data_IF_808253093606
#
_entry.id   IF_808253093606
#
_cell.length_a   1.000
_cell.length_b   1.000
_cell.length_c   1.000
_cell.angle_alpha   90.00
_cell.angle_beta   90.00
_cell.angle_gamma   90.00
#
_symmetry.space_group_name_H-M   'P 1'
#
loop_
_entity.id
_entity.type
_entity.pdbx_description
1 polymer ?
#
# COMPACT_ATOMS: atom_id res chain seq x y z
N UNK A 1 32.37 -18.74 -16.96
CA UNK A 1 31.48 -18.28 -17.55
C UNK A 1 30.30 -18.48 -17.86
N UNK A 2 28.86 -18.64 -17.33
CA UNK A 2 27.93 -19.10 -17.68
C UNK A 2 27.20 -18.49 -18.91
N UNK A 3 27.02 -19.38 -19.71
CA UNK A 3 26.36 -18.82 -21.48
C UNK A 3 25.46 -18.09 -21.13
N UNK A 4 25.31 -16.79 -21.89
CA UNK A 4 24.16 -15.91 -22.30
C UNK A 4 22.99 -17.13 -22.03
N UNK A 5 22.68 -18.36 -23.30
CA UNK A 5 21.78 -19.06 -22.92
C UNK A 5 21.16 -19.42 -21.66
N UNK A 6 22.62 -20.22 -20.71
CA UNK A 6 21.93 -20.53 -19.31
C UNK A 6 21.49 -19.07 -18.61
N UNK A 7 22.04 -18.11 -18.23
CA UNK A 7 21.46 -17.13 -17.74
C UNK A 7 19.52 -16.88 -18.17
N UNK A 8 19.26 -17.32 -20.12
CA UNK A 8 17.67 -16.86 -19.84
C UNK A 8 17.05 -18.03 -19.51
N UNK A 9 17.77 -19.43 -19.19
CA UNK A 9 17.19 -20.62 -18.71
C UNK A 9 16.78 -20.58 -17.83
N UNK A 10 17.98 -19.71 -16.47
CA UNK A 10 18.03 -19.37 -15.15
C UNK A 10 16.62 -18.57 -15.20
N UNK A 11 17.17 -17.70 -15.79
CA UNK A 11 15.83 -16.77 -15.61
C UNK A 11 14.42 -17.49 -16.13
N UNK A 12 14.31 -17.71 -17.11
CA UNK A 12 12.76 -18.55 -17.52
C UNK A 12 12.16 -19.36 -16.15
N UNK A 13 13.29 -20.07 -15.91
CA UNK A 13 12.75 -21.17 -14.55
C UNK A 13 11.92 -19.84 -13.42
N UNK A 14 13.13 -18.69 -12.85
CA UNK A 14 12.57 -17.97 -12.26
C UNK A 14 11.33 -17.41 -12.35
N UNK A 15 10.90 -16.90 -13.43
CA UNK A 15 9.26 -16.50 -13.81
C UNK A 15 8.72 -17.64 -13.54
N UNK A 16 8.83 -18.87 -14.46
CA UNK A 16 8.44 -19.69 -13.97
C UNK A 16 7.92 -20.24 -12.63
N UNK A 17 8.48 -20.48 -11.74
CA UNK A 17 8.68 -20.36 -10.22
C UNK A 17 7.75 -19.13 -9.62
N UNK A 18 7.99 -18.26 -10.10
CA UNK A 18 7.13 -16.75 -9.52
C UNK A 18 5.57 -16.96 -10.79
N UNK A 19 5.55 -17.83 -11.72
CA UNK A 19 4.25 -17.32 -11.84
C UNK A 19 3.30 -18.70 -11.43
N UNK A 20 4.15 -19.81 -10.96
CA UNK A 20 3.55 -21.08 -10.52
C UNK A 20 3.01 -20.62 -9.06
N UNK A 21 3.88 -20.43 -7.95
CA UNK A 21 3.41 -19.59 -6.78
C UNK A 21 2.65 -18.98 -6.68
N UNK A 22 2.58 -17.73 -7.76
CA UNK A 22 2.19 -16.21 -7.09
C UNK A 22 0.35 -16.69 -7.60
N UNK A 23 0.37 -17.18 -8.86
CA UNK A 23 -0.73 -17.03 -10.27
C UNK A 23 -1.84 -18.30 -9.66
N UNK A 24 -1.04 -19.43 -9.89
CA UNK A 24 -1.63 -20.82 -10.01
C UNK A 24 -2.14 -21.20 -8.34
N UNK A 25 -0.84 -21.62 -7.56
CA UNK A 25 -1.15 -21.39 -6.15
C UNK A 25 -1.73 -20.46 -5.49
N UNK A 26 -1.74 -19.72 -5.62
CA UNK A 26 -2.03 -18.23 -5.16
C UNK A 26 -3.56 -18.40 -5.45
N UNK A 27 -4.04 -18.67 -6.86
CA UNK A 27 -5.47 -19.30 -7.17
C UNK A 27 -5.97 -19.79 -6.27
N UNK A 28 -5.66 -20.84 -6.53
CA UNK A 28 -6.09 -22.27 -5.88
C UNK A 28 -6.32 -22.06 -4.42
N UNK A 29 -5.78 -21.61 -3.43
CA UNK A 29 -5.64 -21.55 -2.39
C UNK A 29 -6.73 -19.77 -2.07
N UNK A 30 -6.79 -18.98 -2.59
CA UNK A 30 -7.68 -18.49 -2.74
C UNK A 30 -9.33 -18.49 -3.14
N UNK A 31 -9.50 -19.55 -3.49
CA UNK A 31 -10.48 -20.81 -3.42
C UNK A 31 -10.71 -21.39 -2.63
N UNK A 32 -9.57 -21.91 -1.76
CA UNK A 32 -9.73 -22.60 -0.95
C UNK A 32 -10.23 -21.87 0.34
N UNK A 33 -9.93 -20.63 0.77
CA UNK A 33 -10.49 -19.47 1.49
C UNK A 33 -11.47 -19.08 1.37
N UNK A 34 -11.77 -18.72 0.19
CA UNK A 34 -13.53 -18.33 0.22
C UNK A 34 -14.24 -19.29 0.65
N UNK A 35 -13.87 -20.70 0.73
CA UNK A 35 -15.05 -21.60 1.16
C UNK A 35 -15.28 -21.09 3.01
N UNK A 36 -14.02 -20.72 3.59
CA UNK A 36 -14.28 -20.55 4.89
C UNK A 36 -14.54 -19.07 5.20
N UNK A 37 -14.56 -18.20 4.19
CA UNK A 37 -14.51 -17.17 4.09
C UNK A 37 -16.18 -16.69 5.02
N UNK A 38 -16.98 -17.37 5.01
CA UNK A 38 -18.69 -17.53 5.43
C UNK A 38 -18.76 -17.53 6.96
N UNK A 39 -17.21 -18.17 7.46
CA UNK A 39 -17.30 -18.09 9.40
C UNK A 39 -16.90 -16.71 9.46
N UNK A 40 -16.12 -15.69 9.00
CA UNK A 40 -16.29 -14.39 8.91
C UNK A 40 -16.73 -13.10 8.64
N UNK A 41 -17.82 -13.72 8.73
CA UNK A 41 -19.15 -13.03 8.83
C UNK A 41 -20.15 -12.33 10.54
N UNK A 42 -19.39 -13.11 11.49
CA UNK A 42 -19.87 -13.29 12.98
C UNK A 42 -19.30 -11.93 13.62
N UNK A 43 -20.63 -11.32 14.33
CA UNK A 43 -19.92 -9.79 15.11
C UNK A 43 -18.81 -10.49 16.10
N UNK A 44 -18.24 -10.02 16.31
CA UNK A 44 -17.98 -9.78 18.11
C UNK A 44 -18.96 -9.55 18.51
N UNK A 45 -18.83 -10.61 20.08
CA UNK A 45 -19.77 -10.50 21.06
C UNK A 45 -19.96 -9.00 21.70
N UNK A 46 -18.40 -8.51 21.86
CA UNK A 46 -18.86 -6.81 22.31
C UNK A 46 -17.72 -6.21 21.39
N UNK A 47 -18.17 -5.18 20.60
CA UNK A 47 -17.58 -4.25 19.58
C UNK A 47 -16.13 -3.59 20.22
N UNK A 48 -14.63 -3.76 19.92
CA UNK A 48 -14.08 -3.21 20.20
C UNK A 48 -13.87 -1.82 20.27
N UNK A 49 -12.73 -1.45 21.32
CA UNK A 49 -12.81 0.21 21.20
C UNK A 49 -11.32 0.54 19.84
N UNK A 50 -11.68 1.57 19.11
CA UNK A 50 -10.77 1.36 18.34
C UNK A 50 -10.79 3.06 17.88
N UNK A 51 -9.08 3.35 17.77
CA UNK A 51 -8.48 4.69 17.35
C UNK A 51 -8.10 4.38 15.73
N UNK A 52 -8.60 5.46 14.94
CA UNK A 52 -8.20 5.79 13.60
C UNK A 52 -7.35 6.95 13.99
N UNK A 53 -6.04 6.48 13.81
CA UNK A 53 -4.64 7.31 13.57
C UNK A 53 -4.72 7.44 11.72
N UNK A 54 -4.37 9.00 11.60
CA UNK A 54 -4.04 9.67 10.03
C UNK A 54 -3.40 11.01 10.30
N UNK A 55 -2.00 10.25 9.88
CA UNK A 55 -0.70 10.92 9.71
C UNK A 55 -1.57 11.85 8.82
N UNK A 56 -1.20 13.17 9.14
CA UNK A 56 -0.84 14.22 7.37
C UNK A 56 -0.15 15.27 7.39
N UNK A 57 0.07 15.40 5.81
CA UNK A 57 0.94 16.32 5.64
C UNK A 57 0.70 17.26 4.24
N UNK A 58 1.13 18.23 4.03
CA UNK A 58 0.41 18.93 2.76
C UNK A 58 -1.13 18.33 2.28
N UNK A 59 -1.87 18.31 2.57
CA UNK A 59 -2.86 17.23 2.08
C UNK A 59 -4.26 18.48 1.80
N UNK A 60 -4.03 19.43 1.98
CA UNK A 60 -5.18 20.87 1.65
C UNK A 60 -6.43 20.04 2.09
N UNK A 61 -7.28 20.58 1.50
CA UNK A 61 -8.85 19.94 1.65
C UNK A 61 -9.51 18.60 1.55
N UNK A 62 -8.27 18.14 1.08
CA UNK A 62 -8.39 16.12 1.17
C UNK A 62 -9.03 14.90 2.33
N UNK A 63 -8.61 16.20 3.35
CA UNK A 63 -8.42 15.67 4.97
C UNK A 63 -9.98 15.67 4.96
N UNK A 64 -11.01 16.38 4.72
CA UNK A 64 -12.32 16.62 4.74
C UNK A 64 -13.00 15.73 4.22
N UNK A 65 -12.72 15.69 3.09
CA UNK A 65 -13.47 14.22 2.52
C UNK A 65 -12.83 12.91 3.20
N UNK A 66 -11.80 12.76 3.67
CA UNK A 66 -11.00 11.75 4.93
C UNK A 66 -12.19 11.60 6.03
N UNK A 67 -12.43 12.63 6.41
CA UNK A 67 -12.94 13.17 7.76
C UNK A 67 -14.52 12.55 7.62
N UNK A 68 -15.06 13.11 6.36
CA UNK A 68 -16.60 12.39 6.35
C UNK A 68 -16.87 11.39 5.89
N UNK A 69 -15.75 10.94 5.49
CA UNK A 69 -15.93 9.24 5.72
C UNK A 69 -16.05 8.56 6.79
N UNK A 70 -15.27 9.22 7.58
CA UNK A 70 -15.05 8.49 9.03
C UNK A 70 -16.29 8.75 9.76
N UNK A 71 -17.22 9.73 9.79
CA UNK A 71 -18.29 9.90 9.88
C UNK A 71 -19.44 8.74 9.58
N UNK A 72 -19.74 8.37 8.48
CA UNK A 72 -20.37 7.54 7.59
C UNK A 72 -20.34 6.14 7.76
N UNK A 73 -19.24 5.79 8.97
CA UNK A 73 -18.77 4.37 9.17
C UNK A 73 -19.73 3.96 9.86
N UNK A 74 -20.53 2.91 9.56
CA UNK A 74 -21.55 1.76 10.53
C UNK A 74 -20.61 1.21 11.52
N UNK A 75 -20.21 1.88 12.83
CA UNK A 75 -19.61 1.28 13.88
C UNK A 75 -19.93 1.69 14.83
N UNK A 76 -20.36 1.37 16.17
CA UNK A 76 -21.00 2.23 17.31
C UNK A 76 -19.66 3.22 17.79
N UNK A 77 -20.60 4.10 17.77
CA UNK A 77 -20.11 5.67 18.27
C UNK A 77 -19.62 6.01 19.52
N UNK A 78 -19.37 4.94 20.20
CA UNK A 78 -19.22 5.70 21.82
C UNK A 78 -17.89 4.07 21.53
N UNK A 79 -17.36 3.49 20.59
CA UNK A 79 -16.38 2.51 20.49
C UNK A 79 -15.00 3.17 19.68
N UNK A 80 -15.90 4.48 18.70
CA UNK A 80 -14.61 4.24 18.05
C UNK A 80 -14.52 6.36 18.38
N UNK A 81 -12.93 6.44 18.03
CA UNK A 81 -12.23 7.93 18.25
C UNK A 81 -11.15 8.00 16.64
N UNK A 82 -11.05 9.26 16.57
CA UNK A 82 -10.19 9.72 15.35
C UNK A 82 -9.32 10.59 15.54
N UNK A 83 -8.21 10.76 15.27
CA UNK A 83 -7.27 11.38 15.58
C UNK A 83 -6.42 11.67 14.48
N UNK A 84 -6.09 13.40 13.60
CA UNK A 84 -5.85 13.58 12.66
C UNK A 84 -4.39 14.01 13.32
N UNK A 85 -3.19 13.88 13.05
CA UNK A 85 -1.98 14.53 13.37
C UNK A 85 -1.36 15.03 12.18
N UNK A 86 -1.68 16.06 12.26
CA UNK A 86 -0.73 16.91 11.59
C UNK A 86 1.08 17.51 11.96
N UNK A 87 1.51 16.73 10.88
CA UNK A 87 2.71 16.53 10.92
C UNK A 87 3.72 18.29 10.38
N UNK A 88 3.36 18.83 10.93
CA UNK A 88 3.61 20.46 10.33
C UNK A 88 3.70 20.81 9.17
N UNK A 89 2.08 20.88 8.88
CA UNK A 89 1.74 21.23 7.28
C UNK A 89 2.23 22.80 7.20
N UNK A 90 2.60 22.72 5.71
CA UNK A 90 2.86 24.57 5.50
C UNK A 90 2.04 24.83 4.39
N UNK A 91 1.13 23.98 4.49
CA UNK A 91 0.03 24.89 3.44
C UNK A 91 -1.31 24.79 4.41
N UNK A 92 -2.33 25.01 3.50
CA UNK A 92 -3.97 25.07 4.13
C UNK A 92 -4.83 24.13 4.83
N UNK A 93 -3.40 22.97 5.14
CA UNK A 93 -4.08 21.58 6.04
C UNK A 93 -4.39 21.91 6.90
N UNK A 94 -3.70 22.55 7.79
CA UNK A 94 -4.42 22.87 9.18
C UNK A 94 -5.49 23.27 9.36
N UNK A 95 -5.88 24.17 8.80
CA UNK A 95 -7.19 25.02 8.75
C UNK A 95 -8.30 24.28 8.52
N UNK A 96 -7.79 23.36 7.07
CA UNK A 96 -9.00 22.04 7.18
C UNK A 96 -9.26 21.03 8.20
N UNK A 97 -8.32 20.78 8.96
CA UNK A 97 -8.25 20.32 10.46
C UNK A 97 -8.77 20.60 11.03
N UNK A 98 -8.61 22.04 11.31
CA UNK A 98 -9.62 22.59 12.48
C UNK A 98 -11.27 22.72 12.09
N UNK A 99 -11.46 22.68 11.07
CA UNK A 99 -12.73 22.84 10.68
C UNK A 99 -13.29 21.43 10.86
N UNK A 100 -12.04 20.39 10.27
CA UNK A 100 -12.88 18.74 10.95
C UNK A 100 -13.39 18.76 12.40
N UNK A 101 -12.09 19.12 13.53
CA UNK A 101 -12.62 19.42 14.94
C UNK A 101 -13.73 19.95 15.17
N UNK A 102 -14.23 21.42 14.72
CA UNK A 102 -15.35 21.82 14.64
C UNK A 102 -16.31 21.09 14.55
N UNK A 103 -16.43 20.45 12.78
CA UNK A 103 -17.67 19.50 12.13
C UNK A 103 -17.95 18.33 12.97
N UNK A 104 -16.77 18.10 13.34
CA UNK A 104 -17.01 16.43 14.02
C UNK A 104 -16.26 16.38 15.92
N UNK A 105 -16.96 16.56 16.33
CA UNK A 105 -16.30 16.87 17.92
C UNK A 105 -15.53 15.44 18.55
N UNK A 106 -15.80 14.38 17.80
CA UNK A 106 -15.52 13.38 18.21
C UNK A 106 -13.86 13.17 17.61
N UNK A 107 -13.88 13.57 16.57
CA UNK A 107 -12.68 13.60 16.11
C UNK A 107 -11.58 14.93 16.10
N UNK A 108 -10.00 14.22 16.56
CA UNK A 108 -9.21 15.54 17.78
C UNK A 108 -8.20 15.17 16.30
N UNK A 109 -7.34 16.54 16.47
CA UNK A 109 -6.29 17.48 15.31
C UNK A 109 -5.27 17.81 16.85
N UNK A 110 -3.85 16.78 16.33
CA UNK A 110 -3.13 17.00 17.10
C UNK A 110 -2.10 17.86 16.27
N UNK A 111 -1.60 18.66 16.39
CA UNK A 111 -0.16 19.25 15.56
C UNK A 111 1.23 18.97 16.42
N UNK A 112 2.00 18.07 15.66
CA UNK A 112 3.46 17.79 16.09
C UNK A 112 3.79 19.28 16.06
N UNK A 113 5.11 19.64 17.07
CA UNK A 113 6.18 20.54 16.89
C UNK A 113 7.27 20.49 16.21
N UNK A 114 7.70 19.45 15.57
CA UNK A 114 8.61 19.06 14.19
C UNK A 114 8.16 18.04 13.31
N UNK A 115 8.34 18.39 11.76
CA UNK A 115 8.03 17.33 11.52
C UNK A 115 9.05 15.89 11.46
N UNK A 116 8.28 14.87 12.23
CA UNK A 116 8.42 13.70 12.74
C UNK A 116 8.35 12.27 11.72
N UNK A 117 7.68 12.72 10.36
CA UNK A 117 7.51 11.53 9.48
C UNK A 117 6.08 10.89 10.11
N UNK A 118 5.79 10.30 8.99
CA UNK A 118 4.47 9.35 9.33
C UNK A 118 4.38 8.29 9.79
N UNK A 119 5.85 7.60 9.95
CA UNK A 119 5.85 6.25 10.95
C UNK A 119 6.35 6.97 12.31
N UNK A 120 6.70 7.57 12.85
CA UNK A 120 7.15 8.26 13.96
C UNK A 120 5.65 8.79 14.48
N UNK A 121 4.89 9.62 13.89
CA UNK A 121 3.22 9.87 13.45
C UNK A 121 2.53 8.94 14.61
N UNK A 122 2.49 7.98 13.73
CA UNK A 122 1.27 6.37 13.95
C UNK A 122 2.45 6.19 15.73
N UNK A 123 3.31 5.90 15.57
CA UNK A 123 4.10 5.26 16.76
C UNK A 123 3.62 6.26 18.07
N UNK A 124 3.75 7.44 17.88
CA UNK A 124 3.07 8.66 18.91
C UNK A 124 2.00 8.30 19.09
N UNK A 125 0.75 8.30 18.17
CA UNK A 125 -0.38 7.95 18.63
C UNK A 125 -0.59 6.77 18.85
N UNK A 126 -0.39 5.42 18.57
CA UNK A 126 -0.44 4.63 19.33
C UNK A 126 0.00 4.56 21.07
N UNK A 127 0.56 5.25 21.38
CA UNK A 127 1.36 5.38 22.98
C UNK A 127 0.07 6.85 23.50
N UNK A 128 -0.50 7.32 23.06
CA UNK A 128 -1.03 8.17 23.31
C UNK A 128 -2.97 7.59 23.76
N UNK A 129 -3.33 6.48 22.85
CA UNK A 129 -4.48 6.14 22.79
C UNK A 129 -4.64 4.91 23.64
N UNK A 130 -5.64 4.56 24.29
CA UNK A 130 -5.78 3.35 25.09
C UNK A 130 -7.04 2.95 24.32
N UNK A 131 -6.99 2.51 23.53
CA UNK A 131 -8.34 1.73 22.68
C UNK A 131 -8.11 0.24 22.44
N UNK A 132 -8.57 -0.42 21.96
CA UNK A 132 -8.04 -2.21 21.65
C UNK A 132 -7.24 -2.34 20.30
N UNK A 133 -7.97 -1.80 19.84
CA UNK A 133 -7.29 -1.33 18.23
C UNK A 133 -7.02 -0.30 17.72
N UNK A 134 -6.13 -0.06 16.77
CA UNK A 134 -5.91 1.00 15.71
C UNK A 134 -5.99 0.89 14.50
N UNK A 135 -6.64 1.71 14.03
CA UNK A 135 -7.02 1.76 12.61
C UNK A 135 -5.94 3.02 12.12
N UNK A 136 -4.72 2.33 11.35
CA UNK A 136 -4.01 3.20 10.23
C UNK A 136 -4.55 3.37 8.80
N UNK A 137 -4.65 4.52 8.56
CA UNK A 137 -5.34 5.53 7.19
C UNK A 137 -4.63 6.65 7.29
N UNK A 138 -4.21 6.38 5.63
CA UNK A 138 -3.74 7.59 5.23
C UNK A 138 -4.87 8.89 4.68
N UNK A 139 -4.12 10.11 4.47
CA UNK A 139 -4.53 11.11 5.04
C UNK A 139 -5.69 11.90 3.76
N UNK A 140 -5.39 10.84 2.74
CA UNK A 140 -6.12 11.34 1.36
C UNK A 140 -6.91 9.97 0.40
N UNK A 141 -7.37 9.00 1.35
CA UNK A 141 -7.88 7.62 1.86
C UNK A 141 -9.93 8.42 2.10
N UNK A 142 -10.92 7.46 1.37
CA UNK A 142 -11.76 7.73 2.06
C UNK A 142 -12.27 6.13 2.01
N UNK A 143 -12.55 5.63 3.12
CA UNK A 143 -13.16 4.48 3.47
C UNK A 143 -15.01 4.54 3.53
N UNK A 144 -14.79 2.81 3.56
CA UNK A 144 -16.40 2.69 2.67
C UNK A 144 -16.89 2.48 4.04
N UNK A 145 -18.10 2.61 4.28
CA UNK A 145 -18.67 2.79 5.27
C UNK A 145 -18.68 1.30 6.43
N UNK A 146 -18.48 0.18 5.47
CA UNK A 146 -18.47 -1.30 6.62
C UNK A 146 -17.25 -2.09 6.39
N UNK A 147 -16.36 -1.16 5.87
CA UNK A 147 -14.73 -1.50 5.94
C UNK A 147 -14.29 -1.94 7.35
N UNK A 148 -14.62 -1.15 8.23
CA UNK A 148 -13.55 -1.09 9.77
C UNK A 148 -14.39 -2.50 10.36
N UNK A 149 -16.06 -2.39 9.88
CA UNK A 149 -17.28 -3.49 10.70
C UNK A 149 -16.05 -4.93 9.91
N UNK A 150 -15.71 -5.03 8.65
CA UNK A 150 -15.43 -5.90 8.24
C UNK A 150 -13.61 -6.63 8.79
N UNK A 151 -13.02 -5.22 8.89
CA UNK A 151 -11.78 -6.03 9.15
C UNK A 151 -11.63 -5.98 10.76
N UNK A 152 -13.06 -5.39 11.45
CA UNK A 152 -12.84 -6.49 12.60
C UNK A 152 -13.65 -7.26 12.75
N UNK A 153 -14.86 -8.18 12.00
CA UNK A 153 -14.87 -9.42 12.30
C UNK A 153 -14.13 -10.07 12.03
N UNK A 154 -12.91 -10.08 10.86
CA UNK A 154 -11.99 -10.77 10.02
C UNK A 154 -11.01 -11.04 11.09
N UNK A 155 -10.61 -9.73 11.96
CA UNK A 155 -9.64 -9.73 12.93
C UNK A 155 -9.92 -10.98 14.09
N UNK A 156 -10.53 -11.21 14.60
CA UNK A 156 -11.24 -11.62 15.54
C UNK A 156 -11.19 -12.96 15.11
N UNK A 157 -12.21 -13.25 13.77
CA UNK A 157 -12.88 -15.06 13.41
C UNK A 157 -11.30 -15.43 13.15
N UNK A 158 -10.61 -14.53 12.46
CA UNK A 158 -9.29 -15.40 11.78
C UNK A 158 -8.37 -15.68 12.70
N UNK A 159 -8.53 -14.91 14.08
CA UNK A 159 -7.33 -15.03 15.19
C UNK A 159 -5.89 -14.37 14.25
N UNK A 160 -5.91 -13.03 13.89
CA UNK A 160 -5.16 -12.16 13.19
C UNK A 160 -4.79 -10.95 13.64
N UNK A 161 -3.32 -10.58 14.13
CA UNK A 161 -2.85 -9.00 14.70
C UNK A 161 -3.34 -7.88 14.30
N UNK A 162 -3.14 -8.07 12.64
CA UNK A 162 -3.32 -7.07 11.53
C UNK A 162 -3.95 -7.61 10.17
N UNK A 163 -5.08 -6.94 10.33
CA UNK A 163 -5.78 -6.84 9.03
C UNK A 163 -5.89 -5.71 8.10
N UNK A 164 -5.64 -5.68 6.79
CA UNK A 164 -5.53 -4.65 5.55
C UNK A 164 -7.12 -4.73 4.92
N UNK A 165 -7.14 -3.43 4.57
CA UNK A 165 -8.51 -3.56 3.25
C UNK A 165 -7.63 -3.67 1.99
N UNK A 166 -8.72 -3.44 1.37
CA UNK A 166 -8.83 -3.47 -0.60
C UNK A 166 -8.64 -2.02 -0.86
N UNK A 167 -7.47 -1.84 -1.34
CA UNK A 167 -7.23 -0.21 -2.10
C UNK A 167 -7.76 -0.17 -3.62
N UNK A 168 -8.86 0.69 -3.87
CA UNK A 168 -9.21 1.44 -4.85
C UNK A 168 -8.89 2.32 -5.65
N UNK A 169 -8.62 2.76 -7.10
CA UNK A 169 -8.45 4.05 -7.34
C UNK A 169 -9.49 4.94 -7.66
N UNK A 170 -10.08 6.04 -7.03
CA UNK A 170 -11.08 6.83 -6.83
C UNK A 170 -11.06 7.89 -8.13
N UNK A 171 -9.94 7.73 -9.12
CA UNK A 171 -9.99 8.80 -10.17
C UNK A 171 -9.17 8.17 -11.29
N UNK A 172 -10.30 7.18 -11.67
CA UNK A 172 -9.90 5.95 -12.60
C UNK A 172 -10.45 6.25 -13.98
N UNK A 173 -10.86 7.44 -13.93
CA UNK A 173 -11.84 8.32 -15.22
C UNK A 173 -11.22 9.24 -15.73
N UNK A 174 -10.09 9.73 -14.88
CA UNK A 174 -9.67 11.04 -15.34
C UNK A 174 -8.72 11.09 -16.86
N UNK A 175 -7.65 9.42 -16.71
CA UNK A 175 -7.14 9.48 -18.18
C UNK A 175 -6.55 8.03 -18.11
N UNK A 176 -5.71 7.89 -19.26
CA UNK A 176 -5.22 6.34 -19.61
C UNK A 176 -4.31 5.89 -17.96
N UNK A 177 -4.03 7.05 -18.02
CA UNK A 177 -2.62 6.23 -16.99
C UNK A 177 -3.21 6.46 -15.58
N UNK A 178 -4.32 6.82 -14.90
CA UNK A 178 -5.35 6.43 -13.56
C UNK A 178 -5.87 5.10 -14.21
N UNK A 179 -6.67 4.65 -15.69
CA UNK A 179 -7.53 3.85 -15.55
C UNK A 179 -6.55 2.59 -15.41
N UNK A 180 -5.27 2.72 -16.43
CA UNK A 180 -4.24 1.26 -15.74
C UNK A 180 -4.06 1.31 -14.86
N UNK A 181 -3.60 2.18 -13.60
CA UNK A 181 -3.22 2.12 -12.46
C UNK A 181 -4.29 1.49 -11.56
N UNK A 182 -5.82 1.85 -11.55
CA UNK A 182 -6.87 0.84 -11.39
C UNK A 182 -7.45 -0.29 -11.67
N UNK A 183 -6.85 -0.71 -12.70
CA UNK A 183 -6.65 -2.41 -13.16
C UNK A 183 -5.47 -2.85 -12.43
N UNK A 184 -4.17 -2.20 -12.31
CA UNK A 184 -3.35 -2.61 -11.39
C UNK A 184 -3.16 -2.91 -10.00
N UNK A 185 -4.09 -1.74 -9.51
CA UNK A 185 -4.27 -2.49 -8.12
C UNK A 185 -5.43 -2.98 -7.74
N UNK A 186 -6.33 -3.14 -8.65
CA UNK A 186 -6.90 -4.63 -8.30
C UNK A 186 -6.58 -5.83 -8.57
N UNK A 187 -5.21 -5.96 -9.28
CA UNK A 187 -4.75 -6.77 -9.81
C UNK A 187 -3.73 -7.54 -8.74
N UNK A 188 -3.05 -6.80 -8.17
CA UNK A 188 -2.59 -6.24 -6.48
C UNK A 188 -3.44 -7.14 -5.55
N UNK A 189 -4.27 -6.70 -4.99
CA UNK A 189 -5.00 -6.85 -4.25
C UNK A 189 -5.63 -8.31 -4.65
N UNK A 190 -6.06 -8.70 -6.18
CA UNK A 190 -7.16 -10.14 -6.06
C UNK A 190 -6.17 -11.44 -6.47
N UNK A 191 -4.92 -10.83 -6.70
CA UNK A 191 -3.91 -12.12 -7.21
C UNK A 191 -2.66 -12.09 -6.56
N UNK A 192 -1.90 -11.23 -6.23
CA UNK A 192 -0.57 -10.88 -5.79
C UNK A 192 -0.03 -11.23 -4.34
N UNK A 193 -1.36 -11.48 -3.46
CA UNK A 193 -1.14 -11.73 -2.03
C UNK A 193 -1.88 -12.70 -1.37
N UNK A 194 -2.36 -13.42 -2.20
CA UNK A 194 -3.08 -14.77 -2.18
C UNK A 194 -2.57 -16.18 -1.41
N UNK A 195 -0.62 -15.86 -1.87
CA UNK A 195 0.37 -17.36 -1.34
C UNK A 195 0.15 -16.69 0.32
N UNK A 196 0.73 -15.33 0.34
CA UNK A 196 0.93 -14.42 1.75
C UNK A 196 -0.27 -14.36 2.48
N UNK A 197 -1.25 -14.96 2.40
CA UNK A 197 -2.61 -13.92 2.58
C UNK A 197 -3.38 -15.34 3.53
N UNK A 198 -3.38 -16.70 2.43
CA UNK A 198 -2.99 -18.16 3.27
C UNK A 198 -2.26 -18.05 4.21
N UNK A 199 -1.54 -18.06 4.43
CA UNK A 199 -0.36 -18.45 5.28
C UNK A 199 -0.57 -17.61 6.84
N UNK A 200 -0.95 -16.36 6.35
CA UNK A 200 -1.39 -15.05 7.32
C UNK A 200 0.28 -14.45 7.85
N UNK A 201 0.86 -14.52 6.91
CA UNK A 201 1.88 -13.93 6.76
C UNK A 201 1.94 -13.12 5.50
N UNK A 202 1.39 -11.92 5.79
CA UNK A 202 1.13 -10.77 4.42
C UNK A 202 2.35 -9.46 4.60
N UNK A 203 3.14 -9.73 3.86
CA UNK A 203 4.43 -8.89 3.67
C UNK A 203 4.33 -6.91 3.75
N UNK A 204 3.43 -7.04 3.82
CA UNK A 204 2.99 -5.41 3.12
C UNK A 204 1.53 -5.45 2.72
N UNK A 205 1.04 -5.06 3.87
CA UNK A 205 -0.62 -3.83 4.27
C UNK A 205 -0.49 -2.43 4.07
N UNK A 206 -1.38 -2.16 3.32
CA UNK A 206 -1.21 -0.72 2.71
C UNK A 206 -1.21 0.03 3.70
N UNK A 207 -0.78 1.29 4.14
CA UNK A 207 -0.78 2.34 4.76
C UNK A 207 -2.52 2.98 4.49
N UNK A 208 -2.77 3.07 3.36
CA UNK A 208 -4.01 3.48 2.89
C UNK A 208 -5.26 2.58 4.00
N UNK A 209 -5.15 1.64 4.27
CA UNK A 209 -6.45 1.12 5.18
C UNK A 209 -5.81 -0.54 6.32
N UNK A 210 -5.17 -0.24 7.24
CA UNK A 210 -4.57 -1.48 7.66
C UNK A 210 -5.03 -1.63 9.50
N UNK A 211 -5.81 -2.48 10.16
CA UNK A 211 -6.61 -2.56 11.35
C UNK A 211 -5.35 -3.73 11.79
N UNK A 212 -5.10 -2.50 13.43
CA UNK A 212 -3.82 -3.34 14.22
C UNK A 212 -4.59 -4.19 15.75
N UNK A 213 -4.20 -4.96 16.24
CA UNK A 213 -4.13 -5.11 17.57
C UNK A 213 -3.49 -4.27 18.08
N UNK A 214 -3.61 -3.10 19.14
CA UNK A 214 -2.51 -2.24 19.73
C UNK A 214 -1.15 -3.28 20.47
N UNK A 215 -1.91 -4.20 21.07
CA UNK A 215 -0.82 -5.40 21.71
C UNK A 215 0.31 -5.18 20.74
N UNK A 216 0.17 -5.81 19.64
CA UNK A 216 0.80 -6.32 18.11
C UNK A 216 1.86 -5.21 17.84
N UNK A 217 1.87 -3.58 17.98
CA UNK A 217 2.32 -2.77 17.64
C UNK A 217 3.28 -2.09 18.72
N UNK A 218 2.44 -2.10 20.30
CA UNK A 218 3.06 -2.06 20.93
C UNK A 218 4.36 -3.25 21.35
N UNK A 219 4.59 -4.54 20.42
CA UNK A 219 5.33 -5.44 20.57
C UNK A 219 6.15 -4.97 19.63
N UNK A 220 6.07 -4.12 18.56
CA UNK A 220 7.30 -4.00 17.65
C UNK A 220 7.80 -2.08 17.79
N UNK A 221 7.56 -1.40 18.64
CA UNK A 221 7.84 0.07 18.67
C UNK A 221 8.86 0.19 19.04
N UNK A 222 9.97 -0.48 19.34
CA UNK A 222 11.22 -0.17 19.28
C UNK A 222 11.72 -0.37 18.13
N UNK A 223 11.54 -1.78 16.89
CA UNK A 223 12.09 -1.26 15.75
C UNK A 223 11.27 -0.58 14.52
N UNK A 224 10.34 0.40 15.26
CA UNK A 224 9.90 1.48 14.57
C UNK A 224 10.25 2.39 14.89
N UNK A 225 10.83 2.89 16.20
CA UNK A 225 11.70 3.86 16.18
C UNK A 225 13.09 4.06 14.98
N UNK A 226 13.86 2.90 15.72
CA UNK A 226 14.92 3.01 14.84
C UNK A 226 15.17 2.37 13.41
N UNK A 227 14.70 3.13 12.10
CA UNK A 227 14.90 2.77 10.88
C UNK A 227 15.78 3.03 9.78
N UNK A 228 17.15 2.36 10.26
CA UNK A 228 18.14 2.79 9.21
C UNK A 228 18.38 1.68 8.21
N UNK A 229 19.19 1.86 6.90
CA UNK A 229 20.10 1.62 6.00
C UNK A 229 20.91 1.94 5.38
N UNK A 230 22.32 1.69 5.56
CA UNK A 230 23.14 2.11 5.02
C UNK A 230 23.68 2.96 6.19
N UNK A 231 23.46 3.06 7.32
CA UNK A 231 23.93 4.25 8.06
C UNK A 231 23.25 5.60 7.93
N UNK A 232 21.64 5.49 6.67
CA UNK A 232 20.95 6.60 6.88
C UNK A 232 19.14 6.40 6.99
N UNK A 233 18.72 7.34 7.83
CA UNK A 233 17.34 7.27 7.97
C UNK A 233 16.36 7.05 7.09
N UNK A 234 15.78 5.30 7.12
CA UNK A 234 14.66 5.83 5.95
C UNK A 234 13.44 6.00 6.37
N UNK A 235 12.73 7.09 5.25
CA UNK A 235 11.28 7.69 5.61
C UNK A 235 10.54 7.29 4.91
N UNK A 236 10.41 6.29 4.04
CA UNK A 236 9.27 5.73 3.14
C UNK A 236 9.12 4.19 3.26
N UNK A 237 8.27 3.69 3.24
CA UNK A 237 7.69 2.34 2.81
C UNK A 237 7.24 2.17 4.48
N UNK A 238 7.03 2.57 5.26
CA UNK A 238 6.59 2.47 6.58
C UNK A 238 5.38 1.37 7.03
N UNK A 239 4.65 1.26 6.06
CA UNK A 239 3.47 0.30 5.86
C UNK A 239 3.94 -1.26 5.55
N UNK A 240 5.42 -1.51 4.69
CA UNK A 240 5.91 -2.43 4.42
C UNK A 240 6.56 -2.88 5.88
N UNK A 241 7.54 -1.92 6.37
CA UNK A 241 8.41 -2.23 7.20
C UNK A 241 7.91 -2.61 8.68
N UNK A 242 6.69 -1.88 8.77
CA UNK A 242 5.79 -2.22 10.03
C UNK A 242 5.23 -3.95 9.64
N UNK A 243 4.54 -4.15 9.03
CA UNK A 243 3.65 -5.59 8.54
C UNK A 243 4.88 -6.51 8.59
N UNK A 244 5.93 -6.30 8.14
CA UNK A 244 6.93 -7.43 7.85
C UNK A 244 7.95 -7.23 9.42
N UNK A 245 7.91 -6.44 10.33
CA UNK A 245 8.55 -6.87 11.56
C UNK A 245 7.34 -7.14 12.52
N UNK A 246 6.23 -7.18 12.27
CA UNK A 246 5.10 -7.49 12.79
C UNK A 246 5.30 -9.14 12.52
N UNK A 247 5.16 -9.88 11.38
CA UNK A 247 5.70 -11.40 10.95
C UNK A 247 7.21 -11.71 11.55
N UNK A 248 7.67 -11.02 11.67
CA UNK A 248 9.58 -11.65 12.00
C UNK A 248 9.21 -11.77 13.61
N UNK A 249 8.38 -11.19 14.46
CA UNK A 249 8.14 -11.25 15.59
C UNK A 249 6.69 -12.52 15.88
N UNK A 250 6.20 -12.92 14.94
CA UNK A 250 5.41 -14.28 15.17
C UNK A 250 3.56 -14.16 14.99
N UNK A 251 3.59 -12.45 14.74
CA UNK A 251 2.37 -11.90 14.62
C UNK A 251 1.77 -12.36 13.22
N UNK A 252 0.68 -12.58 13.43
CA UNK A 252 -0.41 -12.68 11.86
C UNK A 252 -0.97 -12.08 11.54
N UNK A 253 -0.71 -11.49 10.22
CA UNK A 253 -1.07 -10.77 9.25
C UNK A 253 -2.11 -11.47 8.40
N UNK A 254 -3.20 -10.40 7.78
CA UNK A 254 -4.36 -11.44 6.29
C UNK A 254 -5.06 -9.83 5.47
N UNK A 255 -5.53 -9.95 4.58
CA UNK A 255 -6.08 -9.42 4.25
C UNK A 255 -7.28 -9.40 4.06
N UNK A 256 -8.44 -8.73 4.29
CA UNK A 256 -9.98 -8.69 4.67
C UNK A 256 -10.22 -7.62 3.19
N UNK A 257 -10.75 -9.14 2.14
CA UNK A 257 -11.65 -8.71 0.80
C UNK A 257 -12.63 -7.95 0.96
N UNK A 258 -13.03 -7.91 1.58
CA UNK A 258 -14.71 -7.04 1.79
C UNK A 258 -14.45 -5.66 2.41
N UNK A 259 -13.47 -5.42 3.31
CA UNK A 259 -13.06 -4.19 3.52
C UNK A 259 -12.00 -3.62 2.25
N UNK A 260 -12.90 -2.21 1.96
CA UNK A 260 -12.72 -1.49 1.12
C UNK A 260 -12.25 0.36 1.29
N UNK A 261 -11.16 0.70 0.47
CA UNK A 261 -11.09 2.17 0.67
C UNK A 261 -10.91 2.52 -0.69
N UNK A 262 -10.76 4.02 -1.24
CA UNK A 262 -10.22 4.66 -2.07
C UNK A 262 -9.27 5.69 -1.83
N UNK A 263 -8.29 5.84 -2.64
CA UNK A 263 -7.24 6.80 -2.80
C UNK A 263 -6.99 6.92 -4.08
N UNK A 264 -6.62 8.44 -4.74
CA UNK A 264 -6.42 8.66 -5.89
C UNK A 264 -5.09 8.58 -6.38
N UNK A 265 -4.91 7.76 -7.65
CA UNK A 265 -3.59 7.30 -7.75
C UNK A 265 -3.52 8.73 -8.85
N UNK A 266 -1.59 9.03 -9.11
CA UNK A 266 -1.00 9.84 -9.76
C UNK A 266 -1.23 10.23 -11.47
N UNK A 267 -2.26 11.24 -11.65
CA UNK A 267 -2.73 11.47 -12.87
C UNK A 267 -1.50 11.90 -13.56
N UNK A 268 -0.07 12.73 -13.48
CA UNK A 268 0.85 12.89 -14.39
C UNK A 268 1.78 11.49 -13.92
N UNK A 269 2.53 11.68 -15.48
CA UNK A 269 3.22 10.53 -15.93
C UNK A 269 4.49 10.94 -14.52
N UNK A 270 4.93 12.35 -14.27
CA UNK A 270 6.23 12.70 -13.43
C UNK A 270 5.65 11.73 -11.85
N UNK A 271 4.51 12.52 -11.49
CA UNK A 271 3.87 11.53 -10.04
C UNK A 271 3.86 10.31 -10.56
N UNK A 272 3.31 9.30 -11.72
CA UNK A 272 3.63 7.96 -11.57
C UNK A 272 4.98 7.53 -11.20
N UNK A 273 5.45 8.30 -12.02
CA UNK A 273 7.52 7.75 -12.31
C UNK A 273 7.79 7.88 -10.47
N UNK A 274 7.51 9.08 -9.84
CA UNK A 274 8.00 9.21 -8.52
C UNK A 274 7.66 7.95 -7.55
N UNK A 275 6.38 8.33 -7.18
CA UNK A 275 5.81 6.95 -6.90
C UNK A 275 5.98 5.67 -7.19
N UNK A 276 6.43 5.00 -8.49
CA UNK A 276 7.13 3.91 -8.39
C UNK A 276 8.34 3.65 -8.37
N UNK A 277 9.12 4.66 -8.12
CA UNK A 277 10.73 4.98 -7.49
C UNK A 277 10.46 4.61 -6.01
N UNK A 278 9.93 5.15 -5.79
CA UNK A 278 9.75 5.27 -3.98
C UNK A 278 9.46 3.80 -3.61
N UNK A 279 8.55 3.18 -4.49
CA UNK A 279 7.56 1.95 -4.02
C UNK A 279 9.32 0.70 -4.22
N UNK A 280 9.47 0.62 -5.49
CA UNK A 280 10.61 -0.11 -5.50
C UNK A 280 11.84 0.49 -4.65
N UNK A 281 12.43 1.74 -4.82
CA UNK A 281 13.60 1.87 -3.07
C UNK A 281 13.11 1.05 -2.20
N UNK A 282 11.45 1.02 -1.91
CA UNK A 282 11.22 0.64 -0.08
C UNK A 282 11.21 -1.49 -0.47
N UNK A 283 10.90 -1.53 -1.65
CA UNK A 283 10.68 -2.97 -2.33
C UNK A 283 12.60 -3.64 -1.90
N UNK A 284 13.20 -3.07 -2.31
CA UNK A 284 14.70 -3.27 -2.47
C UNK A 284 15.27 -3.58 -1.00
N UNK A 285 15.23 -1.80 -0.10
CA UNK A 285 15.56 -1.88 0.93
C UNK A 285 14.81 -3.46 1.82
N UNK A 286 13.55 -3.47 1.82
CA UNK A 286 12.34 -4.23 2.56
C UNK A 286 13.45 -5.79 2.51
N UNK A 287 13.82 -6.27 1.17
CA UNK A 287 14.15 -7.37 0.42
C UNK A 287 15.32 -7.54 1.17
N UNK A 288 16.73 -6.72 1.39
CA UNK A 288 17.81 -6.87 2.04
C UNK A 288 17.48 -7.10 3.42
N UNK A 289 16.96 -6.27 4.39
CA UNK A 289 16.99 -6.08 5.42
C UNK A 289 16.51 -7.25 5.99
N UNK A 290 15.47 -7.71 4.85
CA UNK A 290 15.02 -9.56 5.66
C UNK A 290 15.39 -10.84 5.46
N UNK A 291 16.75 -10.79 4.75
CA UNK A 291 17.20 -11.76 4.52
C UNK A 291 17.71 -12.70 5.38
N UNK A 292 18.57 -11.96 6.98
CA UNK A 292 18.64 -12.95 8.01
C UNK A 292 17.31 -13.36 8.66
N UNK A 293 16.07 -12.90 8.43
CA UNK A 293 14.97 -13.35 9.02
C UNK A 293 14.18 -14.50 8.14
N UNK A 294 14.47 -15.18 7.08
CA UNK A 294 13.88 -15.87 5.93
C UNK A 294 13.08 -16.64 6.94
N UNK A 295 13.87 -17.28 8.03
CA UNK A 295 13.54 -18.88 8.71
C UNK A 295 12.38 -18.51 9.36
N UNK A 296 11.71 -17.61 9.54
CA UNK A 296 10.81 -16.92 10.62
C UNK A 296 9.48 -16.72 9.85
N UNK A 297 9.76 -17.05 8.29
CA UNK A 297 8.49 -16.80 7.14
C UNK A 297 8.02 -18.40 7.26
N UNK A 298 6.72 -18.40 6.60
CA UNK A 298 6.32 -19.73 6.02
C UNK A 298 6.87 -20.01 4.67
N UNK A 299 7.37 -20.92 4.32
CA UNK A 299 7.87 -21.78 3.56
C UNK A 299 7.94 -21.38 2.22
N UNK A 300 6.55 -21.40 2.01
CA UNK A 300 5.82 -20.83 0.45
C UNK A 300 5.88 -19.32 0.59
N UNK A 301 5.71 -18.77 1.81
CA UNK A 301 5.70 -17.10 1.40
C UNK A 301 7.49 -17.12 1.58
N UNK A 302 8.56 -17.53 1.77
CA UNK A 302 9.88 -17.55 1.50
C UNK A 302 9.98 -17.35 -0.08
N UNK A 303 9.55 -18.34 -0.54
CA UNK A 303 9.72 -19.07 -2.03
C UNK A 303 9.18 -17.81 -2.92
N UNK A 304 8.28 -17.54 -2.44
CA UNK A 304 7.34 -15.98 -3.19
C UNK A 304 8.49 -14.59 -2.97
N UNK A 305 8.93 -14.84 -1.49
CA UNK A 305 9.27 -13.38 -1.77
C UNK A 305 10.93 -13.31 -2.18
N UNK A 306 11.65 -14.11 -2.00
CA UNK A 306 12.77 -14.59 -2.48
C UNK A 306 13.01 -14.56 -4.36
N UNK A 307 11.80 -15.25 -4.78
CA UNK A 307 11.66 -15.46 -6.18
C UNK A 307 11.16 -13.69 -6.34
N UNK A 308 10.33 -12.91 -5.77
CA UNK A 308 10.23 -12.03 -6.26
C UNK A 308 11.39 -10.42 -6.07
N UNK A 309 12.11 -10.96 -5.10
CA UNK A 309 13.16 -10.29 -4.83
C UNK A 309 14.22 -10.51 -6.00
N UNK A 310 14.53 -11.87 -6.49
CA UNK A 310 15.39 -12.05 -7.92
C UNK A 310 14.93 -11.67 -9.24
N UNK A 311 13.30 -11.69 -9.40
CA UNK A 311 12.67 -11.09 -10.12
C UNK A 311 12.67 -9.40 -10.60
N UNK A 312 12.96 -8.98 -9.42
CA UNK A 312 13.01 -7.27 -9.42
C UNK A 312 14.13 -7.32 -10.19
N UNK A 313 15.18 -7.74 -9.54
CA UNK A 313 16.90 -7.43 -9.83
C UNK A 313 17.80 -7.87 -11.24
N UNK A 314 16.87 -9.06 -11.24
CA UNK A 314 17.87 -9.43 -12.30
C UNK A 314 16.84 -9.22 -13.98
N UNK A 315 15.47 -9.64 -13.81
CA UNK A 315 14.42 -8.84 -14.94
C UNK A 315 15.40 -7.79 -15.75
N UNK A 316 15.87 -6.46 -15.25
CA UNK A 316 16.22 -5.59 -15.96
C UNK A 316 17.70 -6.61 -17.29
N UNK A 317 18.56 -6.80 -16.50
CA UNK A 317 19.14 -7.39 -17.33
C UNK A 317 18.81 -8.42 -17.92
N UNK A 318 18.11 -9.16 -17.95
CA UNK A 318 17.97 -10.39 -18.92
C UNK A 318 16.94 -9.61 -19.83
N UNK A 319 16.03 -8.83 -19.74
CA UNK A 319 15.62 -8.38 -20.99
C UNK A 319 16.45 -7.40 -21.49
N UNK A 320 17.18 -6.60 -21.33
CA UNK A 320 18.05 -6.17 -21.84
C UNK A 320 19.15 -7.41 -22.47
N UNK A 321 19.62 -8.19 -22.22
CA UNK A 321 19.92 -8.89 -23.22
C UNK A 321 18.74 -9.50 -23.85
N UNK A 322 18.20 -9.69 -23.83
CA UNK A 322 16.84 -10.41 -24.99
C UNK A 322 16.37 -9.16 -26.16
N UNK A 323 16.64 -8.10 -25.57
CA UNK A 323 16.10 -6.78 -26.87
C UNK A 323 17.41 -6.52 -27.37
N UNK A 324 18.94 -7.07 -27.00
CA UNK A 324 19.77 -7.02 -27.99
C UNK A 324 19.89 -8.23 -28.89
N UNK A 325 19.70 -9.64 -28.72
CA UNK A 325 19.32 -10.90 -29.04
C UNK A 325 18.09 -10.79 -30.11
N UNK A 326 16.83 -10.13 -29.30
CA UNK A 326 15.52 -10.42 -30.70
C UNK A 326 15.19 -9.14 -30.93
N UNK A 327 15.61 -8.25 -30.52
CA UNK A 327 14.99 -6.95 -30.82
C UNK A 327 14.28 -6.71 -29.46
N UNK A 328 13.64 -5.49 -30.08
CA UNK A 328 12.51 -4.69 -29.16
C UNK A 328 11.28 -5.70 -29.04
N UNK A 329 10.72 -5.83 -30.00
CA UNK A 329 9.16 -6.60 -30.69
C UNK A 329 8.86 -7.63 -30.14
N UNK A 330 9.84 -8.66 -29.87
CA UNK A 330 9.33 -10.05 -29.33
C UNK A 330 9.03 -10.18 -27.61
N UNK A 331 9.91 -9.33 -27.10
CA UNK A 331 9.63 -8.81 -25.91
C UNK A 331 8.63 -8.36 -24.85
N UNK A 332 8.34 -7.47 -26.33
CA UNK A 332 6.95 -7.09 -26.30
C UNK A 332 5.46 -7.62 -26.64
N UNK A 333 5.51 -8.64 -27.61
CA UNK A 333 4.45 -9.35 -27.86
C UNK A 333 4.58 -10.10 -26.56
N UNK A 334 5.41 -10.35 -25.65
CA UNK A 334 5.50 -11.76 -24.51
C UNK A 334 4.82 -11.15 -23.38
N UNK A 335 5.15 -9.93 -23.38
CA UNK A 335 4.57 -9.06 -22.18
C UNK A 335 2.92 -8.34 -22.28
N UNK A 336 2.39 -8.51 -23.82
CA UNK A 336 1.05 -8.22 -24.30
C UNK A 336 0.41 -9.36 -23.97
N UNK A 337 1.12 -10.40 -24.22
CA UNK A 337 0.36 -12.08 -23.56
C UNK A 337 -0.15 -12.06 -22.51
N UNK A 338 0.65 -11.42 -21.70
CA UNK A 338 1.10 -12.01 -20.15
C UNK A 338 -0.30 -10.80 -19.86
N UNK A 339 -0.16 -9.69 -20.55
CA UNK A 339 -1.48 -8.44 -19.89
C UNK A 339 -2.14 -8.85 -20.08
N UNK A 340 -2.68 -9.14 -20.94
CA UNK A 340 -4.29 -9.90 -22.24
C UNK A 340 -4.67 -10.66 -21.02
N UNK A 341 -3.92 -11.64 -20.42
CA UNK A 341 -4.91 -12.46 -19.47
C UNK A 341 -5.43 -12.16 -18.34
N UNK A 342 -4.32 -10.85 -18.06
CA UNK A 342 -5.12 -9.87 -16.82
C UNK A 342 -6.06 -8.70 -16.94
N UNK A 343 -6.04 -8.54 -18.49
CA UNK A 343 -7.25 -7.68 -18.58
C UNK A 343 -8.58 -8.36 -19.26
N UNK A 344 -8.34 -9.43 -19.63
CA UNK A 344 -9.37 -10.32 -19.42
C UNK A 344 -10.00 -10.63 -18.05
N UNK A 345 -9.32 -11.45 -17.06
CA UNK A 345 -9.45 -11.14 -15.86
C UNK A 345 -10.41 -10.18 -15.14
N UNK A 346 -9.75 -9.01 -15.03
CA UNK A 346 -10.41 -7.72 -14.89
C UNK A 346 -11.51 -7.49 -15.38
N UNK A 347 -11.82 -7.68 -16.95
CA UNK A 347 -13.03 -7.43 -17.53
C UNK A 347 -14.54 -8.75 -17.35
N UNK A 348 -14.20 -10.05 -17.07
CA UNK A 348 -14.66 -10.67 -16.22
C UNK A 348 -15.37 -10.27 -14.85
N UNK A 349 -14.38 -9.59 -14.15
CA UNK A 349 -15.20 -9.54 -12.69
C UNK A 349 -15.10 -8.00 -12.48
N UNK A 350 -14.90 -6.77 -13.22
CA UNK A 350 -15.29 -5.77 -13.52
C UNK A 350 -16.71 -5.19 -12.91
N UNK A 351 -17.58 -5.93 -12.70
CA UNK A 351 -18.80 -5.92 -12.55
C UNK A 351 -19.00 -6.07 -10.95
N UNK A 352 -18.50 -6.92 -10.62
CA UNK A 352 -18.29 -7.06 -8.65
C UNK A 352 -17.39 -6.00 -8.33
N UNK A 353 -16.88 -4.76 -8.62
CA UNK A 353 -16.14 -3.66 -8.05
C UNK A 353 -16.95 -2.61 -8.07
N UNK A 354 -17.16 -1.37 -6.95
CA UNK A 354 -17.39 -0.05 -6.62
C UNK A 354 -17.45 0.28 -7.67
N UNK A 355 -18.78 1.01 -8.31
CA UNK A 355 -18.59 1.86 -9.39
C UNK A 355 -17.68 2.60 -10.19
N UNK A 356 -17.17 3.50 -8.81
CA UNK A 356 -16.27 4.48 -9.35
C UNK A 356 -15.04 4.06 -9.17
N UNK A 357 -14.69 2.47 -8.89
CA UNK A 357 -13.73 1.84 -9.05
C UNK A 357 -13.30 1.03 -10.81
N UNK A 358 -14.36 1.59 -11.55
CA UNK A 358 -15.18 0.21 -12.61
C UNK A 358 -14.30 1.27 -13.64
N UNK A 359 -13.08 0.44 -14.42
CA UNK A 359 -12.90 1.12 -15.92
C UNK A 359 -13.15 -0.12 -16.89
N UNK A 360 -12.84 -0.07 -18.34
CA UNK A 360 -12.19 -0.90 -18.79
C UNK A 360 -11.02 -1.77 -18.71
N UNK A 361 -10.38 -2.86 -18.82
CA UNK A 361 -9.15 -3.72 -18.55
C UNK A 361 -8.21 -3.56 -19.75
N UNK A 362 -8.90 -2.90 -21.29
CA UNK A 362 -8.08 -2.65 -22.48
C UNK A 362 -6.53 -1.78 -21.37
N UNK A 363 -7.07 -0.83 -20.96
CA UNK A 363 -6.04 0.21 -20.73
C UNK A 363 -4.92 -0.48 -20.08
N UNK A 364 -5.32 -1.68 -19.67
CA UNK A 364 -4.18 -2.26 -19.00
C UNK A 364 -3.44 -3.22 -19.82
N UNK A 365 -3.56 -3.19 -21.31
CA UNK A 365 -2.43 -3.36 -22.00
C UNK A 365 -1.54 -2.62 -22.53
N UNK A 366 -1.88 -1.08 -22.05
CA UNK A 366 -0.61 -0.24 -21.96
C UNK A 366 0.90 -0.80 -20.94
N UNK A 367 0.13 -1.47 -19.92
CA UNK A 367 1.45 -2.19 -19.33
C UNK A 367 2.48 -3.28 -19.91
N UNK A 368 1.96 -3.43 -20.92
CA UNK A 368 3.08 -4.18 -22.22
C UNK A 368 4.32 -3.48 -22.61
N UNK A 369 4.22 -2.64 -22.56
CA UNK A 369 5.05 -1.22 -22.64
C UNK A 369 5.70 -1.11 -21.41
N UNK A 370 4.97 0.27 -20.46
CA UNK A 370 4.89 0.59 -19.05
C UNK A 370 5.90 -0.14 -18.16
N UNK A 371 5.63 -1.53 -18.13
CA UNK A 371 6.35 -2.59 -17.23
C UNK A 371 7.74 -2.61 -17.61
N UNK A 372 8.29 -2.90 -18.59
CA UNK A 372 9.56 -3.07 -19.26
C UNK A 372 10.64 -2.09 -18.75
N UNK A 373 9.93 -0.77 -19.69
CA UNK A 373 10.52 0.61 -19.93
C UNK A 373 10.78 0.77 -18.20
N UNK A 374 9.97 0.66 -17.50
CA UNK A 374 10.32 0.95 -16.03
C UNK A 374 11.03 0.14 -15.21
N UNK A 375 11.16 -1.03 -15.51
CA UNK A 375 11.93 -1.70 -15.09
C UNK A 375 13.38 -1.95 -15.40
N UNK A 376 13.64 -1.30 -16.71
CA UNK A 376 15.58 -1.35 -17.45
C UNK A 376 15.13 0.04 -16.79
N UNK A 377 14.44 1.41 -16.40
CA UNK A 377 14.95 2.53 -16.25
C UNK A 377 15.00 2.96 -14.38
N UNK A 378 13.99 2.19 -13.58
CA UNK A 378 13.35 2.36 -12.15
C UNK A 378 14.38 2.05 -11.32
N UNK A 379 14.71 0.61 -11.95
CA UNK A 379 15.39 -0.42 -11.17
C UNK A 379 17.03 0.14 -10.80
N UNK A 380 17.53 0.12 -12.00
CA UNK A 380 18.81 0.68 -11.41
C UNK A 380 19.04 2.11 -10.68
N UNK A 381 18.06 2.92 -11.16
CA UNK A 381 17.83 4.64 -10.41
C UNK A 381 17.33 4.07 -8.89
N UNK A 382 16.59 3.21 -8.52
CA UNK A 382 16.56 2.61 -7.16
C UNK A 382 17.50 2.37 -6.13
N UNK A 383 18.62 1.74 -7.20
CA UNK A 383 19.72 1.03 -6.47
C UNK A 383 20.65 1.88 -6.23
N UNK A 384 20.73 2.81 -7.30
CA UNK A 384 21.69 3.97 -7.11
C UNK A 384 21.20 5.15 -6.24
N UNK A 385 19.89 5.28 -5.69
CA UNK A 385 19.75 6.08 -4.99
C UNK A 385 19.63 5.79 -3.54
N UNK A 386 19.32 4.43 -3.02
CA UNK A 386 19.00 3.82 -1.91
C UNK A 386 18.84 4.42 -0.80
N UNK A 387 20.27 5.58 -0.68
CA UNK A 387 20.46 6.43 0.36
C UNK A 387 19.75 7.74 0.58
N UNK A 388 19.08 7.62 -0.50
CA UNK A 388 18.12 9.18 -0.45
C UNK A 388 16.73 8.84 0.40
N UNK A 389 16.63 10.03 1.64
CA UNK A 389 15.79 9.54 2.51
C UNK A 389 14.67 10.78 1.96
N UNK A 390 14.54 11.57 1.01
CA UNK A 390 13.31 11.99 1.04
C UNK A 390 11.66 11.26 0.50
N UNK A 391 11.27 11.96 1.58
CA UNK A 391 9.71 11.13 1.28
C UNK A 391 8.98 12.38 0.83
N UNK A 392 9.86 13.34 -0.25
CA UNK A 392 9.11 14.30 -0.88
C UNK A 392 8.29 13.70 -1.73
N UNK A 393 7.22 13.12 -1.58
CA UNK A 393 6.09 13.06 -2.99
C UNK A 393 5.77 14.46 -3.40
N UNK A 394 5.53 15.45 -2.65
CA UNK A 394 5.02 16.12 -2.32
C UNK A 394 5.92 17.92 -2.40
N UNK A 395 6.43 18.57 -3.42
CA UNK A 395 6.87 19.70 -3.09
C UNK A 395 6.32 20.36 -2.46
N UNK A 396 6.88 21.43 -1.83
CA UNK A 396 6.27 22.67 -0.47
C UNK A 396 5.72 23.49 -1.77
N UNK A 397 4.50 23.62 -1.09
CA UNK A 397 3.52 24.90 -2.02
C UNK A 397 3.71 25.73 -2.03
N UNK A 398 3.93 26.00 -3.74
CA UNK A 398 4.59 27.91 -4.15
C UNK A 398 3.93 29.07 -3.05
N UNK A 399 4.39 29.49 -2.23
CA UNK A 399 3.57 30.20 -1.10
C UNK A 399 2.93 31.15 -2.36
N UNK A 400 1.53 30.91 -2.43
CA UNK A 400 0.79 32.25 -2.99
C UNK A 400 1.63 33.40 -2.19
N UNK A 401 1.52 34.42 -2.82
CA UNK A 401 2.01 35.88 -2.58
C UNK A 401 0.69 36.30 -1.14
N UNK A 402 0.75 36.61 -0.38
CA UNK A 402 0.01 37.30 0.42
C UNK A 402 -0.28 38.54 -0.08
N UNK A 403 -1.38 38.99 -0.68
CA UNK A 403 -1.57 39.91 -1.12
C UNK A 403 -2.18 40.92 -0.18
N UNK A 404 -1.75 41.56 0.56
CA UNK A 404 -1.23 42.66 1.74
C UNK A 404 -2.75 43.69 1.37
N UNK A 405 -4.32 43.26 1.86
CA UNK A 405 -5.48 43.90 2.09
C UNK A 405 -4.57 45.03 2.81
N UNK A 406 -4.10 46.30 2.20
CA UNK A 406 -3.98 47.70 2.93
C UNK A 406 -5.43 48.21 3.10
N UNK A 407 -6.25 47.66 4.10
CA UNK A 407 -7.15 49.18 4.26
C UNK A 407 -7.10 50.24 4.74
N UNK A 408 -7.38 50.67 2.85
CA UNK A 408 -7.46 51.97 3.08
C UNK A 408 -8.37 52.63 4.12
N UNK A 409 -8.15 53.34 5.38
CA UNK A 409 -8.87 54.13 6.32
C UNK A 409 -8.84 55.76 5.76
N UNK A 410 -9.82 55.99 5.42
CA UNK A 410 -10.34 56.99 4.69
C UNK A 410 -12.01 57.23 5.88
#
# INVERSE_FOLDING_TARGET
MLSLVAIEYLFALLVLIVFTNRYVLGSLLRISDRRTSAEFSQDPPIWPTVAIVVPVYNEGEHVLKTAASFEALDYPRDRIQAVFIDDVSTDDTYEHLLTVARTYPWMKVIRNEKNVGKRIGIKNAVLKTHTDLILSVDSDVIVDKDALRHLVRHLYTADVDAAGGCVFVSNADVNWLTRMQAVKYWIGYQFLKNVENHFSHIMCLSGCLTLYRRAALLAVDHDVEKRTFLGEDVKYGEDRFLTRKLVERGHKTRLCFEARCFTKAPASFAGYISQQLRWRRSNIVDFITALPHLGRFHPFVVVHYVSMALLLLFYPLTLAAQVARLGFVIPMIEHALLVTVFALAYELNKHKLPHMARTSGLWFMSMAFVFPVMYLTLTPLALATLGTSSWETRAPAKKKPVTAIVAKAG
#
